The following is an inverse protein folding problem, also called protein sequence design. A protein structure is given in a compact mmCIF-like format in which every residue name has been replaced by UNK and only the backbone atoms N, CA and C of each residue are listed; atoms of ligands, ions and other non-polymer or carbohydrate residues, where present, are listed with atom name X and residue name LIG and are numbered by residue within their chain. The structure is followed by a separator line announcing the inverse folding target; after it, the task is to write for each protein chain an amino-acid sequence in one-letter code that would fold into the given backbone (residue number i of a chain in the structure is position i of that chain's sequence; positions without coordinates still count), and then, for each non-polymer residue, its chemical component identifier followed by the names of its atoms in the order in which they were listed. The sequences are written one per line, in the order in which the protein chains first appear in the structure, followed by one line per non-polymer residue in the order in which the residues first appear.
data_IF_834287380030
#
_entry.id   IF_834287380030
#
_cell.length_a   1.000
_cell.length_b   1.000
_cell.length_c   1.000
_cell.angle_alpha   90.00
_cell.angle_beta   90.00
_cell.angle_gamma   90.00
#
_symmetry.space_group_name_H-M   'P 1'
#
loop_
_entity.id
_entity.type
_entity.pdbx_description
1 polymer ?
#
# COMPACT_ATOMS: atom_id res chain seq x y z
N UNK A 1 9.53 11.25 3.79
CA UNK A 1 8.02 10.84 3.06
C UNK A 1 7.08 10.78 4.09
N UNK A 2 6.38 11.24 3.69
CA UNK A 2 4.43 11.51 4.30
C UNK A 2 3.38 10.75 3.88
N UNK A 3 2.63 10.17 4.87
CA UNK A 3 1.20 9.96 4.19
C UNK A 3 0.56 10.48 3.12
N UNK A 4 0.96 11.57 2.79
CA UNK A 4 0.36 11.79 1.66
C UNK A 4 0.90 11.62 0.37
N UNK A 5 2.56 11.73 0.11
CA UNK A 5 2.73 10.48 -1.40
C UNK A 5 1.93 9.85 -0.84
N UNK A 6 2.19 8.19 -0.13
CA UNK A 6 1.29 7.18 0.12
C UNK A 6 -0.53 7.50 -0.85
N UNK A 7 -0.93 8.16 -0.20
CA UNK A 7 -2.37 8.77 -0.97
C UNK A 7 -1.86 9.16 -2.34
N UNK A 8 -1.00 9.72 -2.57
CA UNK A 8 -1.31 10.18 -3.92
C UNK A 8 -0.28 9.13 -5.48
N UNK A 9 0.18 8.23 -4.55
CA UNK A 9 0.45 6.79 -5.42
C UNK A 9 -0.68 5.97 -5.54
N UNK A 10 -1.37 5.90 -4.32
CA UNK A 10 -2.82 4.81 -4.36
C UNK A 10 -3.89 5.38 -4.97
N UNK A 11 -3.70 6.90 -5.11
CA UNK A 11 -5.56 7.84 -6.01
C UNK A 11 -4.43 7.22 -7.81
N UNK A 12 -3.69 7.18 -7.90
CA UNK A 12 -3.32 6.30 -9.68
C UNK A 12 -3.77 5.08 -9.31
N UNK A 13 -4.25 4.48 -8.41
CA UNK A 13 -4.48 3.32 -8.69
C UNK A 13 -6.25 2.87 -9.14
N UNK A 14 -6.74 2.28 -10.51
CA UNK A 14 -7.88 1.91 -10.22
C UNK A 14 -8.53 1.43 -9.52
N UNK A 15 -10.30 1.27 -9.67
CA UNK A 15 -10.56 0.47 -7.88
C UNK A 15 -9.88 -1.34 -8.34
N UNK A 16 -9.57 -1.57 -9.63
CA UNK A 16 -9.47 -2.66 -9.71
C UNK A 16 -8.08 -3.32 -8.89
N UNK A 17 -7.55 -1.98 -9.52
CA UNK A 17 -6.30 -2.77 -8.81
C UNK A 17 -5.86 -2.12 -7.08
N UNK A 18 -6.82 -1.32 -6.92
CA UNK A 18 -6.74 -1.31 -5.57
C UNK A 18 -7.15 -2.27 -4.39
N UNK A 19 -8.39 -2.69 -5.21
CA UNK A 19 -9.27 -3.88 -4.26
C UNK A 19 -7.79 -5.04 -4.34
N UNK A 20 -7.14 -5.14 -5.59
CA UNK A 20 -6.04 -6.57 -5.39
C UNK A 20 -4.74 -6.09 -4.56
N UNK A 21 -4.44 -5.00 -4.69
CA UNK A 21 -2.97 -4.31 -3.27
C UNK A 21 -3.88 -4.51 -2.09
N UNK A 22 -5.04 -4.16 -1.86
CA UNK A 22 -6.07 -4.50 -0.62
C UNK A 22 -5.76 -6.26 -0.48
N UNK A 23 -6.37 -6.79 -1.86
CA UNK A 23 -5.98 -8.16 -0.96
C UNK A 23 -4.74 -9.02 -0.65
N UNK A 24 -3.46 -8.09 -1.25
CA UNK A 24 -2.41 -8.57 -0.74
C UNK A 24 -1.85 -8.31 0.53
N UNK A 25 -2.18 -7.19 0.83
CA UNK A 25 -2.12 -6.69 2.34
C UNK A 25 -2.71 -7.60 3.23
N UNK A 26 -3.66 -7.97 3.02
CA UNK A 26 -4.38 -9.56 3.76
C UNK A 26 -3.40 -10.88 3.66
N UNK A 27 -2.63 -10.59 2.77
CA UNK A 27 -1.47 -12.00 2.59
C UNK A 27 -1.20 -12.21 3.88
N UNK A 28 -0.65 -13.29 4.70
CA UNK A 28 0.57 -13.16 5.40
C UNK A 28 1.78 -13.25 5.20
N UNK A 29 2.63 -12.92 5.58
CA UNK A 29 4.20 -12.63 5.51
C UNK A 29 4.30 -11.88 3.87
N UNK A 30 3.37 -11.46 3.51
CA UNK A 30 3.64 -10.46 2.19
C UNK A 30 4.81 -9.54 1.87
N UNK A 31 5.12 -9.32 3.19
CA UNK A 31 6.65 -8.74 3.73
C UNK A 31 6.86 -9.14 4.72
N UNK A 32 8.17 -10.47 4.62
CA UNK A 32 8.65 -10.89 6.12
C UNK A 32 8.89 -10.21 7.20
N UNK A 33 7.82 -10.89 8.63
CA UNK A 33 7.75 -9.64 9.70
C UNK A 33 6.89 -9.05 9.76
N UNK A 34 5.92 -8.55 8.82
CA UNK A 34 4.92 -7.90 9.32
C UNK A 34 3.59 -8.43 8.83
N UNK A 35 2.70 -8.07 9.94
CA UNK A 35 1.18 -8.62 10.25
C UNK A 35 0.31 -8.94 8.96
N UNK A 36 -0.48 -9.28 8.74
CA UNK A 36 -1.71 -9.42 7.96
C UNK A 36 -2.70 -8.69 8.41
N UNK A 37 -2.90 -7.63 7.48
CA UNK A 37 -4.40 -6.76 7.83
C UNK A 37 -5.49 -7.95 7.53
N UNK A 38 -6.41 -7.17 8.10
CA UNK A 38 -7.73 -8.41 8.09
C UNK A 38 -8.80 -7.51 7.33
N UNK A 39 -9.81 -8.05 6.28
CA UNK A 39 -9.77 -7.80 5.51
C UNK A 39 -11.15 -6.50 5.87
N UNK A 40 -11.92 -6.53 7.05
CA UNK A 40 -12.77 -5.90 7.48
C UNK A 40 -12.59 -4.58 8.03
N UNK A 41 -11.10 -4.58 7.76
CA UNK A 41 -10.20 -2.80 7.57
C UNK A 41 -9.58 -2.38 6.12
N UNK A 42 -9.54 -3.14 5.36
CA UNK A 42 -9.74 -3.19 4.39
C UNK A 42 -11.09 -3.24 3.37
N UNK A 43 -12.06 -3.37 3.80
CA UNK A 43 -13.67 -3.67 2.77
C UNK A 43 -13.77 -1.78 2.63
N UNK A 44 -12.88 -1.19 1.41
CA UNK A 44 -13.31 0.53 1.23
C UNK A 44 -12.56 0.83 -0.06
N UNK A 45 -13.27 1.57 -0.65
CA UNK A 45 -12.69 2.06 -1.91
C UNK A 45 -12.07 3.17 -1.86
N UNK A 46 -11.89 3.65 -0.39
CA UNK A 46 -11.14 5.07 0.22
C UNK A 46 -9.89 4.97 0.30
N UNK A 47 -9.11 5.72 -0.75
CA UNK A 47 -7.21 5.40 -0.62
C UNK A 47 -6.61 6.02 0.63
N UNK A 48 -7.52 7.07 1.41
CA UNK A 48 -6.76 7.73 2.74
C UNK A 48 -7.51 6.76 3.61
N UNK A 49 -8.47 6.17 3.85
CA UNK A 49 -8.45 5.13 5.01
C UNK A 49 -7.66 3.61 4.80
N UNK A 50 -7.47 3.31 3.47
CA UNK A 50 -6.05 2.56 3.22
C UNK A 50 -4.74 2.69 3.32
N UNK A 51 -4.46 4.27 3.54
CA UNK A 51 -3.21 4.70 3.70
C UNK A 51 -3.15 4.37 5.21
N UNK A 52 -4.29 5.46 5.62
CA UNK A 52 -4.19 5.31 7.48
C UNK A 52 -4.47 3.85 8.11
N UNK A 53 -5.03 3.26 7.13
CA UNK A 53 -4.46 1.30 8.07
C UNK A 53 -3.58 0.97 8.04
N UNK A 54 -2.65 0.79 6.37
CA UNK A 54 -1.43 1.25 6.48
C UNK A 54 -0.08 1.67 7.80
N UNK A 55 -1.08 2.77 7.47
CA UNK A 55 0.80 3.69 8.93
C UNK A 55 0.14 3.28 10.22
N UNK A 56 -1.28 2.67 10.34
CA UNK A 56 -1.78 2.20 11.60
C UNK A 56 -0.75 1.02 12.28
N UNK A 57 -1.31 0.55 11.22
CA UNK A 57 -0.28 -1.06 11.31
C UNK A 57 0.79 -1.37 11.67
N UNK A 58 1.89 -0.36 10.43
CA UNK A 58 3.38 -1.11 10.18
C UNK A 58 4.30 0.33 10.46
N UNK A 59 3.52 1.68 10.98
CA UNK A 59 4.20 3.02 11.15
C UNK A 59 4.31 3.41 9.58
N UNK A 60 4.63 4.12 9.07
CA UNK A 60 4.93 5.00 8.39
C UNK A 60 6.17 4.45 7.30
N UNK A 61 7.60 4.23 7.62
CA UNK A 61 8.38 3.61 6.97
C UNK A 61 8.19 2.33 6.29
N UNK A 62 7.50 1.14 7.08
CA UNK A 62 7.39 0.20 6.65
C UNK A 62 5.97 0.26 5.71
N UNK A 63 5.14 0.84 6.26
CA UNK A 63 3.59 0.86 5.43
C UNK A 63 4.26 1.18 3.84
N UNK A 64 5.59 1.98 3.58
CA UNK A 64 6.36 2.47 2.28
C UNK A 64 6.46 1.24 1.57
N UNK A 65 7.75 0.25 2.50
CA UNK A 65 8.07 -0.60 1.88
C UNK A 65 6.84 -1.58 1.47
N UNK A 66 6.08 -1.50 2.38
CA UNK A 66 5.31 -2.86 2.07
C UNK A 66 3.96 -2.01 0.43
N UNK A 67 4.05 -1.22 0.67
CA UNK A 67 3.48 -0.18 -0.89
C UNK A 67 4.49 -0.47 -1.90
N UNK A 68 5.43 -0.77 -1.72
CA UNK A 68 6.51 -1.11 -3.18
C UNK A 68 6.64 -2.51 -3.37
N UNK A 69 6.72 -3.31 -2.73
CA UNK A 69 6.00 -4.83 -2.50
C UNK A 69 5.03 -5.23 -3.30
N UNK A 70 3.76 -4.31 -2.97
CA UNK A 70 2.44 -4.32 -3.57
C UNK A 70 2.60 -4.21 -4.86
N UNK A 71 3.13 -2.89 -5.46
CA UNK A 71 2.96 -2.55 -6.46
C UNK A 71 3.52 -3.49 -7.46
N UNK A 72 5.30 -3.53 -6.93
CA UNK A 72 5.60 -4.66 -8.00
C UNK A 72 4.98 -5.66 -8.29
N UNK A 73 4.19 -6.67 -7.12
CA UNK A 73 3.01 -7.39 -7.23
C UNK A 73 1.91 -7.73 -8.42
N UNK A 74 1.40 -5.90 -7.92
CA UNK A 74 0.60 -5.87 -8.89
C UNK A 74 1.25 -4.82 -10.37
N UNK A 75 2.04 -5.72 -10.89
CA UNK A 75 2.97 -4.60 -12.05
C UNK A 75 2.54 -3.44 -12.50
N UNK A 76 2.36 -2.48 -11.01
CA UNK A 76 2.28 -1.11 -11.17
C UNK A 76 3.47 -0.38 -10.77
N UNK A 77 4.97 -1.22 -12.04
CA UNK A 77 5.84 -0.55 -12.09
C UNK A 77 6.45 1.05 -12.41
N UNK A 78 5.18 1.67 -12.51
CA UNK A 78 5.33 3.00 -13.21
C UNK A 78 5.29 3.74 -11.81
N UNK A 79 4.40 3.38 -10.76
CA UNK A 79 4.09 3.95 -9.50
C UNK A 79 5.11 3.47 -8.32
N UNK A 80 5.66 2.37 -8.55
CA UNK A 80 6.75 1.71 -7.99
C UNK A 80 8.20 2.53 -8.25
N UNK A 81 8.32 2.72 -9.07
CA UNK A 81 9.59 4.04 -9.32
C UNK A 81 9.22 5.46 -8.73
N UNK A 82 8.05 5.93 -9.19
CA UNK A 82 7.76 7.42 -8.27
C UNK A 82 7.74 7.23 -7.07
N UNK A 83 7.30 6.46 -6.48
CA UNK A 83 7.82 5.85 -4.95
C UNK A 83 8.78 5.97 -4.48
N UNK A 84 10.30 5.26 -5.40
CA UNK A 84 11.11 5.38 -4.94
C UNK A 84 12.30 6.92 -5.32
N UNK A 85 11.82 7.78 -6.06
CA UNK A 85 11.86 9.36 -6.46
C UNK A 85 11.22 10.10 -5.47
N UNK A 86 10.41 9.69 -4.56
CA UNK A 86 9.75 10.01 -3.60
C UNK A 86 10.76 9.83 -2.42
N UNK A 87 11.74 8.43 -1.97
CA UNK A 87 12.64 8.56 -0.59
C UNK A 87 14.03 9.05 -1.00
N UNK A 88 14.14 9.69 -2.29
CA UNK A 88 15.70 10.50 -2.59
C UNK A 88 15.51 11.62 -1.97
#
# INVERSE_FOLDING_TARGET
MTSEVLLNILDDLNDDQLSTFQWFLQQPNNVQGLPAITKSRLQTLDRCKTVDVMVETYGLQRAVQVTGVVLEKISRNDLLQRLAENLL
#
